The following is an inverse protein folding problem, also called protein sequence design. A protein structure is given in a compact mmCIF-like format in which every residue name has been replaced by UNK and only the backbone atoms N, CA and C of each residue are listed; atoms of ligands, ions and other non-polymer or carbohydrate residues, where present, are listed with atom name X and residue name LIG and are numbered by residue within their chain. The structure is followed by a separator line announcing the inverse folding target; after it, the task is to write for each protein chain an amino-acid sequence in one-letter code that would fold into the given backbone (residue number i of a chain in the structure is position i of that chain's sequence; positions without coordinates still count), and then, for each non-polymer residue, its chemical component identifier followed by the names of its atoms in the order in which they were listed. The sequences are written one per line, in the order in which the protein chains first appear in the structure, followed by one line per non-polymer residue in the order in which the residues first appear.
data_IF_883300276103
#
_entry.id   IF_883300276103
#
_cell.length_a   1.000
_cell.length_b   1.000
_cell.length_c   1.000
_cell.angle_alpha   90.00
_cell.angle_beta   90.00
_cell.angle_gamma   90.00
#
_symmetry.space_group_name_H-M   'P 1'
#
loop_
_entity.id
_entity.type
_entity.pdbx_description
1 polymer ?
#
# COMPACT_ATOMS: atom_id res chain seq x y z
N UNK A 1 -4.81 14.18 4.65
CA UNK A 1 -3.96 13.93 3.20
C UNK A 1 -3.49 15.94 3.21
N UNK A 2 -1.77 16.17 3.45
CA UNK A 2 -1.08 17.57 3.30
C UNK A 2 -1.55 17.56 1.88
N UNK A 3 -1.88 19.25 1.66
CA UNK A 3 -1.70 20.12 0.40
C UNK A 3 -0.26 20.00 -0.01
N UNK A 4 0.25 18.54 -0.88
CA UNK A 4 1.28 19.17 -0.94
C UNK A 4 2.10 20.16 -2.10
N UNK A 5 2.62 21.11 -2.14
CA UNK A 5 3.37 21.65 -3.91
C UNK A 5 4.00 20.79 -4.90
N UNK A 6 3.97 21.27 -5.80
CA UNK A 6 4.94 20.38 -6.73
C UNK A 6 6.50 20.18 -6.08
N UNK A 7 6.79 21.02 -5.76
CA UNK A 7 8.28 21.49 -5.09
C UNK A 7 8.75 20.43 -4.07
N UNK A 8 7.93 20.28 -2.96
CA UNK A 8 7.75 18.55 -1.59
C UNK A 8 7.33 17.64 -2.46
N UNK A 9 6.49 17.43 -3.47
CA UNK A 9 6.48 15.85 -4.35
C UNK A 9 7.94 15.44 -5.12
N UNK A 10 8.78 16.32 -5.77
CA UNK A 10 9.35 16.79 -6.59
C UNK A 10 11.14 16.15 -5.37
N UNK A 11 10.69 16.63 -4.31
CA UNK A 11 11.48 16.74 -3.00
C UNK A 11 11.84 15.21 -2.69
N UNK A 12 10.53 14.49 -2.24
CA UNK A 12 10.39 13.40 -1.66
C UNK A 12 10.47 12.35 -2.71
N UNK A 13 10.15 12.65 -4.01
CA UNK A 13 10.45 11.69 -5.21
C UNK A 13 11.81 11.62 -5.58
N UNK A 14 12.73 12.84 -5.31
CA UNK A 14 14.00 12.62 -5.23
C UNK A 14 14.76 12.24 -4.13
N UNK A 15 14.53 12.46 -2.83
CA UNK A 15 15.04 11.58 -1.91
C UNK A 15 15.25 10.03 -1.96
N UNK A 16 14.02 9.82 -2.20
CA UNK A 16 13.86 8.04 -2.62
C UNK A 16 14.67 7.86 -3.79
N UNK A 17 14.91 8.33 -4.93
CA UNK A 17 15.34 8.15 -5.65
C UNK A 17 16.90 8.25 -5.33
N UNK A 18 16.88 8.74 -4.74
CA UNK A 18 18.49 9.12 -4.43
C UNK A 18 18.77 7.70 -3.59
N UNK A 19 18.20 7.61 -2.36
CA UNK A 19 18.50 6.44 -1.28
C UNK A 19 18.76 5.21 -2.31
N UNK A 20 17.56 4.93 -3.34
CA UNK A 20 17.91 3.47 -4.38
C UNK A 20 18.98 3.45 -5.15
N UNK A 21 19.39 4.69 -5.79
CA UNK A 21 21.02 4.96 -6.53
C UNK A 21 22.23 4.71 -5.11
N UNK A 22 22.33 5.39 -3.88
CA UNK A 22 22.81 4.81 -2.76
C UNK A 22 23.29 3.13 -2.19
N UNK A 23 22.25 2.56 -2.60
CA UNK A 23 22.04 1.19 -2.33
C UNK A 23 23.03 0.23 -3.15
N UNK A 24 22.42 0.91 -4.25
CA UNK A 24 23.03 0.32 -5.72
C UNK A 24 24.57 0.76 -5.84
N UNK A 25 24.82 1.82 -5.53
CA UNK A 25 26.46 2.01 -5.54
C UNK A 25 27.05 0.98 -4.39
N UNK A 26 26.52 1.66 -3.04
CA UNK A 26 27.24 0.65 -1.75
C UNK A 26 27.42 -0.86 -2.55
N UNK A 27 26.52 -1.53 -2.92
CA UNK A 27 26.36 -2.89 -3.40
C UNK A 27 27.77 -2.71 -4.18
N UNK A 28 27.31 -1.89 -5.16
CA UNK A 28 29.01 -2.62 -6.02
C UNK A 28 30.45 -2.10 -5.85
N UNK A 29 30.33 -0.76 -5.21
CA UNK A 29 31.79 -0.99 -4.21
C UNK A 29 31.80 -2.18 -3.27
N UNK A 30 31.15 -2.94 -2.73
CA UNK A 30 31.64 -4.25 -2.31
C UNK A 30 31.57 -4.96 -3.21
N UNK A 31 31.26 -4.99 -4.71
CA UNK A 31 31.28 -6.21 -5.34
C UNK A 31 30.40 -7.07 -5.41
N UNK A 32 29.16 -6.98 -4.59
CA UNK A 32 27.90 -7.70 -4.58
C UNK A 32 27.13 -7.67 -5.80
N UNK A 33 27.45 -8.11 -6.96
CA UNK A 33 26.85 -7.76 -8.10
C UNK A 33 25.32 -8.47 -8.47
N UNK A 34 25.24 -9.59 -7.38
CA UNK A 34 24.25 -10.24 -7.61
C UNK A 34 22.97 -9.47 -6.54
N UNK A 35 23.48 -9.20 -5.89
CA UNK A 35 22.63 -7.75 -5.40
C UNK A 35 21.77 -6.79 -6.24
N UNK A 36 22.89 -6.16 -6.36
CA UNK A 36 22.65 -5.10 -7.69
C UNK A 36 21.90 -5.15 -8.32
N UNK A 37 21.70 -6.54 -9.03
CA UNK A 37 21.23 -7.33 -10.12
C UNK A 37 19.44 -7.08 -9.36
N UNK A 38 18.95 -7.73 -8.34
CA UNK A 38 17.68 -7.67 -7.42
C UNK A 38 17.29 -6.36 -7.19
N UNK A 39 17.98 -5.68 -6.69
CA UNK A 39 17.74 -3.95 -6.26
C UNK A 39 17.55 -3.42 -7.52
N UNK A 40 17.96 -3.46 -8.93
CA UNK A 40 17.47 -2.82 -10.15
C UNK A 40 16.42 -3.78 -10.23
N UNK A 41 15.91 -5.08 -10.53
CA UNK A 41 14.92 -5.65 -10.95
C UNK A 41 13.48 -4.95 -9.90
N UNK A 42 14.14 -4.78 -8.19
CA UNK A 42 12.85 -4.52 -7.22
C UNK A 42 12.29 -3.08 -8.28
N UNK A 43 13.53 -2.11 -8.21
CA UNK A 43 13.20 -1.04 -8.60
C UNK A 43 12.42 -1.08 -9.85
N UNK A 44 12.61 -1.49 -10.84
CA UNK A 44 11.84 -1.87 -12.17
C UNK A 44 10.26 -2.23 -11.72
N UNK A 45 10.22 -3.26 -11.37
CA UNK A 45 8.89 -3.72 -10.70
C UNK A 45 8.24 -2.50 -9.93
N UNK A 46 8.82 -2.17 -9.07
CA UNK A 46 7.84 -1.15 -8.16
C UNK A 46 7.46 0.01 -8.99
N UNK A 47 8.34 0.70 -10.28
CA UNK A 47 7.80 1.70 -11.03
C UNK A 47 6.91 1.07 -12.35
N UNK A 48 6.82 -0.38 -12.55
CA UNK A 48 5.60 -0.49 -12.90
C UNK A 48 4.45 -0.39 -12.71
N UNK A 49 4.55 -1.09 -10.88
CA UNK A 49 3.31 -1.07 -10.07
C UNK A 49 3.12 0.94 -10.28
N UNK A 50 3.75 1.62 -9.87
CA UNK A 50 3.57 2.60 -10.06
C UNK A 50 3.01 3.26 -11.38
N UNK A 51 3.04 3.03 -12.31
CA UNK A 51 2.78 3.02 -13.80
C UNK A 51 1.22 2.65 -13.78
N UNK A 52 1.12 1.44 -13.59
CA UNK A 52 -0.64 0.99 -13.60
C UNK A 52 -1.46 1.50 -12.77
N UNK A 53 -0.94 1.69 -11.06
CA UNK A 53 -1.89 2.68 -10.22
C UNK A 53 -2.04 4.13 -10.98
N UNK A 54 -1.03 4.62 -11.56
CA UNK A 54 -1.66 6.12 -11.83
C UNK A 54 -2.34 5.81 -13.16
N UNK A 55 -2.39 5.24 -14.04
CA UNK A 55 -3.48 4.37 -14.91
C UNK A 55 -4.68 4.22 -14.74
N UNK A 56 -5.44 3.81 -13.32
CA UNK A 56 -6.56 3.16 -12.87
C UNK A 56 -8.06 4.05 -13.28
N UNK A 57 -7.10 5.55 -13.66
CA UNK A 57 -8.60 6.66 -13.76
C UNK A 57 -8.89 6.94 -12.24
N UNK A 58 -8.03 6.82 -11.18
CA UNK A 58 -8.67 7.07 -10.31
C UNK A 58 -7.49 7.94 -9.16
N UNK A 59 -7.23 9.10 -9.67
CA UNK A 59 -6.31 9.82 -9.03
C UNK A 59 -6.14 10.03 -8.03
N UNK A 60 -7.09 10.29 -6.85
CA UNK A 60 -7.25 10.39 -5.26
C UNK A 60 -6.69 9.35 -4.91
N UNK A 61 -7.46 7.96 -5.08
CA UNK A 61 -7.11 6.93 -4.34
C UNK A 61 -5.44 6.31 -5.05
N UNK A 62 -4.86 6.94 -6.01
CA UNK A 62 -3.59 6.46 -6.85
C UNK A 62 -2.69 7.72 -6.12
N UNK A 63 -3.07 8.78 -5.06
CA UNK A 63 -2.12 9.83 -4.84
C UNK A 63 -2.25 9.37 -3.26
N UNK A 64 -3.19 9.03 -2.71
CA UNK A 64 -2.88 8.08 -1.03
C UNK A 64 -1.96 7.13 -1.42
N UNK A 65 -1.77 5.78 -2.02
CA UNK A 65 -0.67 4.70 -2.23
C UNK A 65 0.77 5.68 -2.34
N UNK A 66 0.52 6.41 -3.70
CA UNK A 66 1.79 6.68 -3.87
C UNK A 66 2.78 7.88 -2.60
N UNK A 67 2.14 8.36 -2.06
CA UNK A 67 2.30 9.18 -1.28
C UNK A 67 2.32 8.80 0.02
N UNK A 68 1.94 7.60 0.26
CA UNK A 68 1.78 7.08 1.96
C UNK A 68 3.30 7.09 2.67
N UNK A 69 4.12 6.49 2.09
CA UNK A 69 5.64 6.35 2.52
C UNK A 69 6.14 7.08 2.51
N UNK A 70 5.51 8.96 2.06
CA UNK A 70 6.07 10.43 2.21
C UNK A 70 5.97 10.50 3.43
N UNK A 71 5.30 10.15 4.89
CA UNK A 71 4.71 10.83 5.52
C UNK A 71 5.61 9.58 6.40
N UNK A 72 4.80 10.16 8.22
CA UNK A 72 5.50 9.16 9.33
C UNK A 72 4.25 8.45 9.52
N UNK A 73 4.15 7.63 9.27
CA UNK A 73 3.32 5.95 9.26
C UNK A 73 4.01 5.29 10.37
N UNK A 74 3.23 4.46 11.26
CA UNK A 74 3.61 3.24 12.05
C UNK A 74 3.96 2.21 11.02
N UNK A 75 3.75 2.06 10.18
CA UNK A 75 3.95 0.75 9.00
C UNK A 75 4.39 1.60 7.58
N UNK A 76 4.62 0.62 7.02
CA UNK A 76 5.27 0.55 5.28
C UNK A 76 4.15 0.15 4.67
N UNK A 77 3.75 0.63 3.53
CA UNK A 77 3.06 -0.04 2.10
C UNK A 77 3.92 -0.24 1.03
N UNK A 78 3.20 -2.28 0.76
CA UNK A 78 3.36 -2.03 -0.75
C UNK A 78 2.68 -2.56 -1.46
N UNK A 79 2.21 -2.37 -2.72
CA UNK A 79 1.11 -2.36 -3.23
C UNK A 79 1.55 -2.98 -4.99
N UNK A 80 0.35 -4.21 -5.38
CA UNK A 80 0.29 -4.53 -6.61
C UNK A 80 -0.76 -4.50 -6.97
N UNK A 81 -1.02 -4.18 -8.58
CA UNK A 81 -2.10 -4.52 -9.30
C UNK A 81 -2.43 -5.70 -10.29
N UNK A 82 -3.35 -6.38 -10.00
CA UNK A 82 -2.91 -7.60 -10.63
C UNK A 82 -3.22 -7.67 -12.23
N UNK A 83 -4.30 -6.89 -12.25
CA UNK A 83 -4.92 -6.74 -13.93
C UNK A 83 -5.73 -5.20 -13.78
N UNK A 84 -5.18 -5.14 -15.28
CA UNK A 84 -5.73 -3.43 -15.81
C UNK A 84 -7.04 -3.39 -16.36
N UNK A 85 -7.78 -4.65 -16.63
CA UNK A 85 -8.67 -4.90 -17.67
C UNK A 85 -9.90 -4.22 -17.08
N UNK A 86 -9.80 -3.44 -16.06
CA UNK A 86 -11.00 -2.48 -15.63
C UNK A 86 -11.60 -1.12 -16.65
N UNK A 87 -12.67 -1.30 -17.52
CA UNK A 87 -13.22 -0.19 -18.33
C UNK A 87 -14.56 0.41 -17.32
N UNK A 88 -14.48 0.00 -16.31
CA UNK A 88 -15.94 0.67 -15.23
C UNK A 88 -15.54 1.57 -14.27
N UNK A 89 -16.78 1.99 -14.58
CA UNK A 89 -16.39 3.92 -13.30
C UNK A 89 -16.81 3.31 -11.85
N UNK A 90 -15.27 3.38 -11.25
CA UNK A 90 -15.28 3.35 -9.95
C UNK A 90 -15.63 4.93 -9.24
N UNK A 91 -15.78 4.68 -8.31
CA UNK A 91 -16.18 6.16 -7.65
C UNK A 91 -14.71 6.41 -6.87
N UNK A 92 -13.99 7.09 -7.28
CA UNK A 92 -12.74 7.48 -6.60
C UNK A 92 -12.88 7.99 -5.48
N UNK A 93 -14.15 8.72 -5.11
CA UNK A 93 -13.99 9.61 -3.80
C UNK A 93 -14.23 8.25 -2.69
N UNK A 94 -15.11 7.99 -3.16
CA UNK A 94 -15.56 6.53 -1.94
C UNK A 94 -14.79 5.66 -1.85
N UNK A 95 -13.74 5.23 -3.23
CA UNK A 95 -12.54 4.23 -2.79
C UNK A 95 -11.30 5.03 -1.81
N UNK A 96 -11.52 6.03 -1.99
CA UNK A 96 -10.15 6.74 -1.21
C UNK A 96 -11.10 6.84 0.49
N UNK A 97 -11.83 7.50 0.54
CA UNK A 97 -12.10 7.63 1.53
C UNK A 97 -12.46 6.37 2.50
N UNK A 98 -12.69 5.10 1.76
CA UNK A 98 -12.20 3.70 2.12
C UNK A 98 -10.85 3.69 2.80
N UNK A 99 -10.02 3.41 1.77
CA UNK A 99 -9.01 2.94 2.22
C UNK A 99 -8.57 4.10 3.34
N UNK A 100 -8.60 5.49 2.90
CA UNK A 100 -8.06 5.71 4.28
C UNK A 100 -8.43 5.36 5.88
N UNK A 101 -9.30 5.39 5.76
CA UNK A 101 -10.58 4.60 6.97
C UNK A 101 -9.75 3.88 7.14
N UNK A 102 -9.47 2.71 6.34
CA UNK A 102 -8.70 1.34 6.78
C UNK A 102 -7.74 1.66 7.29
N UNK A 103 -6.39 2.38 6.88
CA UNK A 103 -5.25 2.75 7.14
C UNK A 103 -5.52 3.68 8.58
N UNK A 104 -5.83 4.73 8.65
CA UNK A 104 -6.31 5.64 9.83
C UNK A 104 -6.48 4.19 10.75
N UNK A 105 -7.55 3.24 11.13
CA UNK A 105 -7.78 2.55 11.57
C UNK A 105 -6.66 1.69 12.02
N UNK A 106 -6.18 1.17 11.13
CA UNK A 106 -4.74 0.12 11.44
C UNK A 106 -3.76 0.98 12.08
N UNK A 107 -3.53 2.64 11.51
CA UNK A 107 -2.56 2.89 12.17
C UNK A 107 -2.54 3.52 14.03
N UNK A 108 -3.83 3.24 13.97
CA UNK A 108 -4.16 3.42 16.06
C UNK A 108 -4.17 1.65 16.69
N UNK A 109 -4.00 1.10 15.24
CA UNK A 109 -3.89 -0.12 16.20
C UNK A 109 -2.41 -1.23 16.33
N UNK A 110 -1.25 -0.95 15.17
CA UNK A 110 -0.02 -1.15 15.30
C UNK A 110 1.19 -0.33 16.27
N UNK A 111 1.95 -1.00 16.26
CA UNK A 111 3.03 -0.48 17.56
C UNK A 111 3.97 0.70 16.52
N UNK A 112 3.90 1.64 16.94
CA UNK A 112 5.16 2.66 15.93
C UNK A 112 6.41 2.52 16.06
N UNK A 113 6.98 1.71 16.89
CA UNK A 113 8.78 1.67 16.75
C UNK A 113 8.89 -0.19 16.28
N UNK A 114 7.91 -0.82 15.75
CA UNK A 114 7.77 -1.85 15.38
C UNK A 114 8.29 -2.17 13.72
N UNK A 115 8.82 -2.99 13.17
CA UNK A 115 8.98 -3.18 11.42
C UNK A 115 7.64 -3.77 11.23
N UNK A 116 6.83 -2.81 10.82
CA UNK A 116 5.56 -3.17 10.28
C UNK A 116 5.03 -3.07 8.71
N UNK A 117 4.91 -4.02 8.21
CA UNK A 117 4.50 -4.15 6.71
C UNK A 117 2.99 -4.38 6.25
N UNK A 118 2.53 -3.29 5.30
CA UNK A 118 1.31 -3.64 4.79
C UNK A 118 1.36 -4.23 3.44
N UNK A 119 1.09 -5.52 2.87
CA UNK A 119 1.18 -5.49 1.34
C UNK A 119 -0.30 -5.45 0.75
N UNK A 120 -0.47 -4.83 -0.35
CA UNK A 120 -1.97 -4.81 -0.63
C UNK A 120 -1.79 -5.24 -2.17
N UNK A 121 -2.51 -6.57 -2.36
CA UNK A 121 -2.98 -6.76 -3.86
C UNK A 121 -4.16 -5.99 -3.73
N UNK A 122 -4.07 -5.69 -5.15
CA UNK A 122 -5.11 -4.96 -6.21
C UNK A 122 -5.82 -5.57 -6.98
N UNK A 123 -7.00 -6.39 -7.53
CA UNK A 123 -7.51 -6.77 -8.55
C UNK A 123 -9.01 -5.98 -8.97
N UNK A 124 -8.78 -6.04 -10.18
CA UNK A 124 -10.26 -5.26 -11.16
C UNK A 124 -10.95 -5.74 -11.97
N UNK A 125 -11.41 -6.56 -11.37
CA UNK A 125 -12.46 -7.53 -12.11
C UNK A 125 -13.57 -7.61 -12.08
N UNK A 126 -14.50 -7.70 -13.29
CA UNK A 126 -15.84 -7.97 -13.12
C UNK A 126 -16.95 -7.37 -12.44
N UNK A 127 -16.36 -5.91 -12.40
CA UNK A 127 -17.34 -4.45 -11.59
C UNK A 127 -17.02 -4.41 -10.35
N UNK A 128 -16.34 -5.05 -10.00
CA UNK A 128 -15.74 -5.03 -8.07
C UNK A 128 -14.31 -4.50 -8.37
N UNK A 129 -13.85 -3.74 -6.84
CA UNK A 129 -12.37 -3.85 -6.44
C UNK A 129 -12.05 -5.07 -5.93
N UNK A 130 -11.10 -5.82 -6.21
CA UNK A 130 -11.18 -6.95 -4.89
C UNK A 130 -9.32 -6.39 -3.81
N UNK A 131 -9.41 -6.57 -3.06
CA UNK A 131 -8.22 -6.22 -2.10
C UNK A 131 -7.59 -7.09 -1.36
N UNK A 132 -6.50 -7.56 -1.21
CA UNK A 132 -6.02 -8.82 -0.30
C UNK A 132 -5.01 -7.95 0.73
N UNK A 133 -5.28 -8.12 1.63
CA UNK A 133 -4.23 -7.34 2.70
C UNK A 133 -3.42 -8.77 3.14
N UNK A 134 -2.13 -8.07 3.38
CA UNK A 134 -1.09 -9.19 3.90
C UNK A 134 -0.75 -8.03 5.07
N UNK A 135 -0.66 -8.13 6.32
CA UNK A 135 0.19 -7.19 6.90
C UNK A 135 1.18 -8.53 7.92
N UNK A 136 2.13 -7.68 8.32
CA UNK A 136 3.51 -8.23 9.09
C UNK A 136 3.48 -7.22 9.64
N UNK A 137 3.40 -7.56 11.35
CA UNK A 137 4.08 -6.64 12.51
C UNK A 137 3.47 -6.78 13.80
N UNK A 138 3.89 -5.58 14.72
CA UNK A 138 3.08 -5.88 15.85
C UNK A 138 1.46 -5.14 16.00
N UNK A 139 0.71 -5.80 16.38
CA UNK A 139 -0.96 -5.25 16.66
C UNK A 139 -1.12 -5.64 17.85
N UNK A 140 -1.46 -4.19 18.32
CA UNK A 140 -1.56 -3.58 19.83
C UNK A 140 -3.02 -4.26 20.42
N UNK A 141 -3.69 -4.04 19.00
CA UNK A 141 -4.98 -3.93 19.56
C UNK A 141 -6.35 -4.17 18.29
N UNK A 142 -6.24 -6.40 18.32
CA UNK A 142 -6.76 -6.48 17.26
C UNK A 142 -8.21 -6.77 17.36
N UNK A 143 -8.91 -6.16 18.39
CA UNK A 143 -10.28 -6.03 18.54
C UNK A 143 -10.58 -5.16 18.00
N UNK A 144 -10.25 -3.89 17.66
CA UNK A 144 -10.43 -2.99 17.10
C UNK A 144 -10.06 -2.97 15.49
N UNK A 145 -9.78 -3.71 14.86
CA UNK A 145 -9.11 -4.22 13.47
C UNK A 145 -10.47 -5.39 13.12
N UNK A 146 -11.18 -6.47 13.87
CA UNK A 146 -11.90 -7.40 14.20
C UNK A 146 -13.68 -6.60 14.32
N UNK A 147 -13.73 -5.22 14.76
CA UNK A 147 -15.03 -4.32 15.03
C UNK A 147 -15.15 -4.06 13.52
N UNK A 148 -14.01 -2.92 13.04
CA UNK A 148 -13.64 -2.23 11.81
C UNK A 148 -14.73 -3.16 10.72
N UNK A 149 -14.01 -4.47 10.39
CA UNK A 149 -14.20 -5.23 9.53
C UNK A 149 -15.83 -5.54 9.65
N UNK A 150 -16.22 -6.60 10.65
CA UNK A 150 -17.58 -6.88 10.83
C UNK A 150 -18.03 -5.49 10.68
N UNK A 151 -18.12 -4.08 10.75
CA UNK A 151 -18.82 -2.94 10.03
C UNK A 151 -19.09 -3.28 9.05
N UNK A 152 -17.53 -3.48 8.11
CA UNK A 152 -17.95 -3.07 6.66
C UNK A 152 -18.99 -4.38 6.00
N UNK A 153 -18.75 -5.40 6.69
CA UNK A 153 -19.74 -6.47 6.36
C UNK A 153 -21.08 -6.17 5.96
N UNK A 154 -21.70 -4.97 6.43
CA UNK A 154 -22.87 -4.01 6.29
C UNK A 154 -22.91 -3.25 4.90
N UNK A 155 -21.82 -2.93 4.26
CA UNK A 155 -21.48 -1.91 3.44
C UNK A 155 -20.77 -2.67 2.19
N UNK A 156 -20.37 -3.82 2.24
CA UNK A 156 -19.26 -4.41 1.62
C UNK A 156 -20.24 -5.61 0.79
N UNK A 157 -19.60 -5.94 -0.68
CA UNK A 157 -20.30 -7.44 -1.48
C UNK A 157 -19.43 -8.37 -0.38
N UNK A 158 -18.02 -8.37 -0.01
CA UNK A 158 -17.68 -9.79 0.21
C UNK A 158 -16.17 -8.80 1.97
N UNK A 159 -16.43 -9.78 2.62
CA UNK A 159 -15.23 -9.07 3.78
C UNK A 159 -14.98 -10.80 4.18
N UNK A 160 -13.75 -11.35 3.83
CA UNK A 160 -13.36 -12.40 4.65
C UNK A 160 -11.68 -12.20 5.25
N UNK A 161 -12.03 -12.12 6.20
CA UNK A 161 -10.74 -12.43 7.15
C UNK A 161 -10.44 -13.96 7.50
N UNK A 162 -9.14 -13.65 7.17
CA UNK A 162 -8.78 -15.05 7.20
C UNK A 162 -7.66 -15.35 8.07
N UNK A 163 -7.46 -14.43 9.23
CA UNK A 163 -6.30 -14.24 9.94
C UNK A 163 -6.37 -13.27 10.90
N UNK A 164 -6.62 -12.89 11.72
CA UNK A 164 -6.11 -11.55 13.00
C UNK A 164 -5.41 -12.31 13.96
N UNK A 165 -4.14 -11.94 14.22
CA UNK A 165 -2.73 -12.42 15.41
C UNK A 165 -2.16 -10.88 15.77
N UNK A 166 -1.84 -11.49 16.42
CA UNK A 166 -0.76 -9.98 17.22
C UNK A 166 0.82 -9.83 16.58
N UNK A 167 0.58 -10.70 15.26
CA UNK A 167 1.50 -10.40 14.83
C UNK A 167 1.00 -10.17 13.19
N UNK A 168 0.06 -11.20 12.76
CA UNK A 168 -0.70 -10.76 11.13
C UNK A 168 -1.88 -10.85 11.34
N UNK A 169 -1.90 -10.10 9.69
CA UNK A 169 -3.45 -9.93 9.35
C UNK A 169 -3.66 -10.43 7.96
N UNK A 170 -4.31 -11.05 7.58
CA UNK A 170 -4.90 -11.66 6.42
C UNK A 170 -6.18 -11.44 6.19
N UNK A 171 -6.43 -10.06 4.93
CA UNK A 171 -7.88 -10.08 4.57
C UNK A 171 -8.27 -9.81 3.02
N UNK A 172 -9.26 -10.33 2.68
CA UNK A 172 -9.57 -10.17 1.50
C UNK A 172 -11.14 -9.36 1.50
N UNK A 173 -11.17 -8.45 0.48
CA UNK A 173 -12.36 -7.52 0.46
C UNK A 173 -12.73 -7.24 -0.81
N UNK A 174 -14.32 -7.22 -1.20
CA UNK A 174 -14.41 -6.87 -2.55
C UNK A 174 -15.70 -5.66 -2.22
N UNK A 175 -15.21 -4.27 -2.62
CA UNK A 175 -16.36 -3.33 -3.46
C UNK A 175 -16.95 -3.60 -4.37
#
# INVERSE_FOLDING_TARGET
MNNWTVVEVLRHARHDWMNKLQLIKGNLALNKIDQVERLVNEIVMEAKQETKLSNLKLPKFAEILLTFNWERHPFHIEYEIMDESCSWPVDDEKLSGWITAFFETLENCVASFADNHLTISIDLQDKNIRFFFDFSGTINNKQTIEDWFAEQEAILKVVKVDEISIERLNAEVIL
#
